data_IF_535070914880
#
_entry.id   IF_535070914880
#
_cell.length_a   1.000
_cell.length_b   1.000
_cell.length_c   1.000
_cell.angle_alpha   90.00
_cell.angle_beta   90.00
_cell.angle_gamma   90.00
#
_symmetry.space_group_name_H-M   'P 1'
#
loop_
_entity.id
_entity.type
_entity.pdbx_description
1 polymer ?
#
# COMPACT_ATOMS: atom_id res chain seq x y z
N UNK A 1 47.33 -37.15 54.75
CA UNK A 1 47.93 -36.05 53.59
C UNK A 1 46.74 -34.66 53.57
N UNK A 2 47.00 -33.75 54.27
CA UNK A 2 46.25 -32.73 53.96
C UNK A 2 46.52 -32.23 52.42
N UNK A 3 45.22 -32.41 51.64
CA UNK A 3 45.32 -31.52 50.23
C UNK A 3 45.07 -29.64 50.17
N UNK A 4 46.74 -29.03 50.27
CA UNK A 4 46.32 -27.42 49.96
C UNK A 4 45.76 -27.26 49.14
N UNK A 5 44.56 -27.04 49.73
CA UNK A 5 43.29 -25.56 48.35
C UNK A 5 44.30 -24.65 47.91
N UNK A 6 45.46 -24.47 47.02
CA UNK A 6 45.47 -23.15 46.52
C UNK A 6 44.65 -22.09 46.58
N UNK A 7 44.78 -21.27 47.54
CA UNK A 7 43.75 -20.12 47.40
C UNK A 7 43.81 -18.96 46.29
N UNK A 8 42.79 -19.39 45.43
CA UNK A 8 42.83 -17.86 43.91
C UNK A 8 43.37 -17.08 44.29
N UNK A 9 44.49 -16.51 43.55
CA UNK A 9 45.22 -15.59 44.16
C UNK A 9 44.19 -14.17 43.17
N UNK A 10 44.28 -13.07 43.92
CA UNK A 10 43.29 -11.58 43.23
C UNK A 10 44.11 -11.47 42.28
N UNK A 11 45.52 -11.40 41.73
CA UNK A 11 45.79 -11.27 40.17
C UNK A 11 45.50 -12.44 39.48
N UNK A 12 44.89 -13.33 39.84
CA UNK A 12 44.51 -14.57 38.79
C UNK A 12 42.96 -14.13 38.35
N UNK A 13 41.86 -13.82 39.57
CA UNK A 13 41.24 -13.10 39.36
C UNK A 13 40.91 -11.67 38.15
N UNK A 14 42.06 -11.18 38.41
CA UNK A 14 41.95 -9.67 38.00
C UNK A 14 42.20 -9.54 36.32
N UNK A 15 43.24 -10.81 36.35
CA UNK A 15 43.65 -11.58 34.99
C UNK A 15 42.20 -12.01 33.86
N UNK A 16 41.43 -12.90 34.63
CA UNK A 16 39.96 -13.48 34.21
C UNK A 16 39.29 -12.56 33.75
N UNK A 17 38.80 -11.96 34.43
CA UNK A 17 38.35 -10.50 34.56
C UNK A 17 38.68 -9.42 33.03
N UNK A 18 39.58 -9.28 33.15
CA UNK A 18 40.18 -8.79 31.90
C UNK A 18 40.07 -9.46 30.56
N UNK A 19 40.83 -10.74 30.43
CA UNK A 19 40.20 -11.76 29.35
C UNK A 19 38.70 -11.66 28.95
N UNK A 20 37.92 -11.74 30.08
CA UNK A 20 36.55 -11.88 29.76
C UNK A 20 35.89 -10.76 29.38
N UNK A 21 36.27 -9.25 30.16
CA UNK A 21 36.22 -8.26 29.16
C UNK A 21 36.46 -8.18 27.59
N UNK A 22 37.44 -8.56 27.38
CA UNK A 22 38.11 -8.51 26.38
C UNK A 22 37.36 -9.20 25.10
N UNK A 23 37.06 -10.80 25.48
CA UNK A 23 35.98 -11.42 24.73
C UNK A 23 35.16 -11.08 24.57
N UNK A 24 34.21 -10.42 25.39
CA UNK A 24 32.69 -10.11 25.58
C UNK A 24 32.63 -8.89 24.14
N UNK A 25 33.86 -7.66 25.05
CA UNK A 25 33.56 -6.65 23.46
C UNK A 25 34.54 -7.03 22.26
N UNK A 26 35.19 -8.29 22.19
CA UNK A 26 34.97 -8.74 20.59
C UNK A 26 34.39 -9.41 20.19
N UNK A 27 33.49 -10.11 21.18
CA UNK A 27 32.37 -10.99 20.47
C UNK A 27 31.04 -10.01 20.32
N UNK A 28 30.70 -8.99 21.14
CA UNK A 28 30.11 -8.08 20.51
C UNK A 28 29.77 -7.39 18.95
N UNK A 29 31.16 -6.52 18.73
CA UNK A 29 31.58 -6.58 17.54
C UNK A 29 31.83 -6.99 16.90
N UNK A 30 31.28 -8.72 16.84
CA UNK A 30 31.02 -9.67 15.79
C UNK A 30 29.58 -10.11 15.85
N UNK A 31 29.00 -9.66 16.49
CA UNK A 31 27.55 -10.13 16.25
C UNK A 31 26.58 -8.67 16.05
N UNK A 32 27.18 -7.66 16.27
CA UNK A 32 26.11 -6.42 15.83
C UNK A 32 25.81 -6.47 14.09
N UNK A 33 27.15 -6.52 13.45
CA UNK A 33 26.70 -6.88 11.91
C UNK A 33 25.19 -7.83 11.78
N UNK A 34 25.52 -8.93 12.39
CA UNK A 34 24.87 -10.26 11.78
C UNK A 34 23.11 -9.60 12.48
N UNK A 35 22.98 -8.91 13.87
CA UNK A 35 21.79 -8.71 13.94
C UNK A 35 21.01 -7.37 13.54
N UNK A 36 22.14 -6.26 12.63
CA UNK A 36 21.76 -5.56 11.80
C UNK A 36 21.59 -6.04 10.20
N UNK A 37 21.64 -6.91 9.75
CA UNK A 37 21.14 -7.89 8.66
C UNK A 37 20.38 -8.74 8.64
N UNK A 38 19.62 -9.24 10.05
CA UNK A 38 18.93 -9.79 10.16
C UNK A 38 17.35 -9.01 10.40
N UNK A 39 17.91 -7.73 11.42
CA UNK A 39 16.59 -7.17 11.38
C UNK A 39 16.36 -6.57 9.91
N UNK A 40 17.13 -5.97 9.59
CA UNK A 40 16.79 -5.18 8.09
C UNK A 40 16.19 -6.52 7.18
N UNK A 41 16.40 -7.74 6.92
CA UNK A 41 15.89 -8.64 6.13
C UNK A 41 14.34 -9.15 6.67
N UNK A 42 14.09 -9.13 7.85
CA UNK A 42 13.06 -8.88 8.74
C UNK A 42 12.32 -8.04 8.25
N UNK A 43 12.54 -6.49 8.02
CA UNK A 43 11.69 -5.70 8.00
C UNK A 43 11.31 -5.37 6.52
N UNK A 44 12.37 -5.70 5.67
CA UNK A 44 12.06 -5.96 4.35
C UNK A 44 10.94 -7.22 3.76
N UNK A 45 11.53 -7.99 4.45
CA UNK A 45 10.37 -9.17 3.97
C UNK A 45 9.10 -9.21 4.13
N UNK A 46 8.58 -8.23 5.52
CA UNK A 46 7.55 -7.58 5.89
C UNK A 46 6.81 -6.51 4.83
N UNK A 47 7.82 -5.34 4.41
CA UNK A 47 7.18 -4.37 3.95
C UNK A 47 7.18 -5.10 2.03
N UNK A 48 8.05 -6.42 1.45
CA UNK A 48 7.87 -6.96 0.13
C UNK A 48 6.29 -7.64 0.25
N UNK A 49 5.89 -8.32 1.77
CA UNK A 49 4.82 -9.27 1.76
C UNK A 49 3.80 -7.72 1.82
N UNK A 50 3.73 -6.92 2.86
CA UNK A 50 2.43 -5.21 2.00
C UNK A 50 2.67 -5.07 1.23
N UNK A 51 3.74 -5.15 0.66
CA UNK A 51 3.29 -4.33 -0.62
C UNK A 51 2.45 -5.03 -2.12
N UNK A 52 3.15 -6.27 -1.51
CA UNK A 52 2.64 -7.11 -2.88
C UNK A 52 0.98 -7.30 -2.93
N UNK A 53 0.64 -7.65 -1.22
CA UNK A 53 -0.66 -7.83 -1.11
C UNK A 53 -1.40 -6.58 -1.43
N UNK A 54 -0.81 -5.35 -1.29
CA UNK A 54 -1.30 -4.02 -1.63
C UNK A 54 -1.96 -4.36 -3.01
N UNK A 55 -0.82 -4.59 -3.82
CA UNK A 55 -0.47 -4.82 -5.17
C UNK A 55 -1.70 -5.79 -5.99
N UNK A 56 -1.79 -6.73 -5.12
CA UNK A 56 -2.52 -8.39 -5.27
C UNK A 56 -3.95 -8.00 -4.98
N UNK A 57 -4.04 -6.75 -3.88
CA UNK A 57 -5.91 -6.45 -3.38
C UNK A 57 -6.16 -5.48 -4.93
N UNK A 58 -5.49 -4.80 -5.42
CA UNK A 58 -6.25 -3.80 -6.67
C UNK A 58 -6.44 -4.78 -7.60
N UNK A 59 -5.21 -5.86 -8.19
CA UNK A 59 -5.14 -6.75 -9.39
C UNK A 59 -6.39 -7.42 -8.94
N UNK A 60 -6.48 -8.15 -7.83
CA UNK A 60 -7.52 -9.14 -7.70
C UNK A 60 -8.85 -8.75 -7.94
N UNK A 61 -9.44 -7.51 -7.17
CA UNK A 61 -10.85 -6.72 -7.78
C UNK A 61 -10.94 -6.40 -9.16
N UNK A 62 -9.79 -6.14 -10.02
CA UNK A 62 -10.01 -5.33 -11.22
C UNK A 62 -9.59 -6.56 -12.24
N UNK A 63 -9.18 -7.56 -11.47
CA UNK A 63 -9.04 -8.46 -13.25
C UNK A 63 -9.99 -9.28 -13.82
N UNK A 64 -11.39 -9.28 -13.03
CA UNK A 64 -12.18 -9.78 -13.62
C UNK A 64 -13.53 -8.47 -14.33
N UNK A 65 -13.10 -7.01 -14.15
CA UNK A 65 -13.80 -5.81 -14.39
C UNK A 65 -14.53 -6.07 -16.07
N UNK A 66 -15.29 -5.91 -16.25
CA UNK A 66 -15.93 -5.19 -17.75
C UNK A 66 -15.34 -4.18 -18.10
N UNK A 67 -15.18 -3.03 -17.38
CA UNK A 67 -14.69 -1.84 -17.24
C UNK A 67 -14.30 -0.99 -16.60
N UNK A 68 -13.02 -0.19 -16.64
CA UNK A 68 -11.73 0.18 -15.70
C UNK A 68 -11.77 1.52 -15.91
N UNK A 69 -11.91 2.52 -15.27
CA UNK A 69 -11.78 4.16 -15.28
C UNK A 69 -10.36 4.33 -13.91
N UNK A 70 -9.32 4.77 -14.80
CA UNK A 70 -8.45 5.42 -13.59
C UNK A 70 -8.07 7.00 -13.44
N UNK A 71 -8.42 7.35 -12.20
CA UNK A 71 -8.63 8.79 -12.41
C UNK A 71 -7.43 9.98 -11.31
N UNK A 72 -6.20 9.96 -11.45
CA UNK A 72 -5.42 11.04 -10.90
C UNK A 72 -5.65 11.98 -10.49
N UNK A 73 -6.36 13.11 -11.30
CA UNK A 73 -6.33 14.00 -11.33
C UNK A 73 -8.19 14.56 -10.73
N UNK A 74 -8.40 13.56 -10.40
CA UNK A 74 -10.49 14.13 -10.42
C UNK A 74 -10.28 14.69 -8.75
N UNK A 75 -11.08 15.66 -7.88
CA UNK A 75 -11.47 16.32 -7.09
C UNK A 75 -11.98 15.51 -5.28
N UNK A 76 -12.64 14.43 -6.73
CA UNK A 76 -13.48 13.52 -5.40
C UNK A 76 -13.67 12.13 -6.02
N UNK A 77 -14.07 11.16 -5.51
CA UNK A 77 -14.33 9.80 -5.81
C UNK A 77 -15.50 9.93 -6.80
N UNK A 78 -16.75 11.16 -6.48
CA UNK A 78 -17.83 10.82 -6.87
C UNK A 78 -17.50 11.23 -8.38
N UNK A 79 -16.59 12.59 -8.60
CA UNK A 79 -16.84 13.25 -9.77
C UNK A 79 -15.74 11.97 -10.93
N UNK A 80 -15.07 11.12 -10.05
CA UNK A 80 -14.54 9.97 -11.40
C UNK A 80 -15.47 8.92 -11.51
N UNK A 81 -16.69 8.49 -10.54
CA UNK A 81 -17.69 8.42 -11.03
C UNK A 81 -18.48 8.11 -12.40
N UNK A 82 -18.78 10.16 -11.89
CA UNK A 82 -19.58 10.86 -13.17
C UNK A 82 -18.70 10.73 -14.54
N UNK A 83 -17.63 10.88 -14.24
CA UNK A 83 -16.65 11.08 -15.66
C UNK A 83 -16.86 9.31 -16.05
N UNK A 84 -16.92 8.18 -15.27
CA UNK A 84 -16.72 6.77 -15.61
C UNK A 84 -18.31 6.13 -16.57
N UNK A 85 -19.23 6.86 -15.75
CA UNK A 85 -20.51 6.78 -16.49
C UNK A 85 -20.87 7.66 -17.77
N UNK A 86 -19.94 8.83 -17.59
CA UNK A 86 -20.56 9.08 -18.68
C UNK A 86 -19.84 8.91 -20.17
N UNK A 87 -18.50 8.43 -20.16
CA UNK A 87 -17.52 7.37 -21.06
C UNK A 87 -18.16 6.34 -21.51
N UNK A 88 -19.02 5.33 -20.31
CA UNK A 88 -19.15 4.30 -20.06
C UNK A 88 -20.49 3.89 -19.68
N UNK A 89 -21.73 4.09 -20.58
CA UNK A 89 -22.66 4.03 -19.60
C UNK A 89 -23.93 3.10 -19.83
N UNK A 90 -22.95 2.05 -20.35
CA UNK A 90 -23.92 0.82 -20.45
C UNK A 90 -22.70 -0.78 -19.58
N UNK A 91 -23.11 -1.81 -19.58
CA UNK A 91 -22.89 -2.88 -19.67
C UNK A 91 -22.66 -3.77 -20.71
N UNK A 92 -21.94 -4.88 -20.86
CA UNK A 92 -21.58 -5.86 -22.06
C UNK A 92 -23.09 -6.04 -23.01
N UNK A 93 -24.19 -6.00 -21.97
CA UNK A 93 -25.65 -6.16 -22.86
C UNK A 93 -26.24 -5.04 -22.70
N UNK A 94 -25.79 -4.09 -22.71
CA UNK A 94 -26.49 -2.42 -22.98
C UNK A 94 -27.14 -2.31 -21.91
N UNK A 95 -27.42 -2.79 -20.81
CA UNK A 95 -28.29 -2.09 -19.57
C UNK A 95 -27.56 -1.26 -19.18
N UNK A 96 -28.15 0.04 -18.72
CA UNK A 96 -27.53 1.09 -18.33
C UNK A 96 -26.99 1.01 -16.82
N UNK A 97 -25.64 1.43 -16.60
CA UNK A 97 -24.65 1.83 -15.42
C UNK A 97 -25.21 3.02 -14.24
N UNK A 98 -25.85 2.56 -13.60
CA UNK A 98 -25.61 3.76 -12.21
C UNK A 98 -24.82 3.74 -11.12
N UNK A 99 -24.65 4.87 -10.35
CA UNK A 99 -23.29 4.60 -9.19
C UNK A 99 -23.53 3.53 -8.39
N UNK A 100 -24.88 2.49 -8.36
CA UNK A 100 -25.07 1.69 -7.89
C UNK A 100 -24.19 -0.04 -8.03
N UNK A 101 -23.88 0.56 -9.54
CA UNK A 101 -23.40 -0.86 -9.71
C UNK A 101 -22.17 -0.83 -9.87
N UNK A 102 -21.58 0.87 -9.83
CA UNK A 102 -19.54 0.55 -10.25
C UNK A 102 -19.25 0.86 -8.81
N UNK A 103 -18.23 -0.13 -8.31
CA UNK A 103 -17.33 0.02 -6.93
C UNK A 103 -16.03 1.28 -7.61
N UNK A 104 -15.32 1.38 -6.48
CA UNK A 104 -14.65 2.24 -6.40
C UNK A 104 -13.13 1.40 -5.49
N UNK A 105 -11.91 1.70 -6.15
CA UNK A 105 -10.46 1.78 -5.37
C UNK A 105 -10.49 3.03 -5.32
N UNK A 106 -10.17 3.40 -3.80
CA UNK A 106 -9.43 5.20 -3.56
C UNK A 106 -7.87 4.86 -3.12
N UNK A 107 -7.29 5.21 -3.91
CA UNK A 107 -5.90 5.49 -2.72
C UNK A 107 -5.61 6.49 -2.75
N UNK A 108 -5.53 6.70 -1.07
CA UNK A 108 -5.53 7.81 -0.49
C UNK A 108 -4.22 8.28 0.08
N UNK A 109 -3.51 9.33 -0.76
CA UNK A 109 -2.06 9.64 -0.67
C UNK A 109 -2.45 11.13 -0.05
N UNK A 110 -3.20 12.14 0.01
CA UNK A 110 -3.18 13.34 0.82
C UNK A 110 -3.85 12.93 2.40
N UNK A 111 -4.09 12.08 3.11
CA UNK A 111 -4.86 12.26 4.23
C UNK A 111 -4.24 11.42 4.88
N UNK A 112 -3.69 12.02 6.13
CA UNK A 112 -3.16 10.48 7.48
C UNK A 112 -3.70 9.67 7.66
N UNK A 113 -3.20 8.84 8.30
CA UNK A 113 -4.04 7.88 8.60
C UNK A 113 -2.38 7.13 10.16
N UNK A 114 -3.08 7.22 11.28
CA UNK A 114 -2.58 6.52 12.87
C UNK A 114 -2.77 5.19 12.83
N UNK A 115 -1.24 5.06 12.73
CA UNK A 115 -1.12 3.06 12.65
C UNK A 115 -1.79 3.18 14.34
N UNK A 116 -2.49 2.18 14.53
CA UNK A 116 -3.10 1.19 15.26
C UNK A 116 -4.46 1.92 15.69
N UNK A 117 -5.29 2.83 14.83
CA UNK A 117 -6.29 3.54 14.45
C UNK A 117 -6.89 5.20 14.97
N UNK A 118 -7.87 4.96 14.87
CA UNK A 118 -8.26 6.18 15.24
C UNK A 118 -8.16 6.55 16.56
N UNK A 119 -7.70 8.01 16.99
CA UNK A 119 -7.07 8.35 18.59
C UNK A 119 -5.82 7.44 18.99
N UNK A 120 -5.72 7.03 18.09
CA UNK A 120 -3.82 6.16 18.49
C UNK A 120 -2.87 7.54 18.83
N UNK A 121 -2.05 7.92 19.62
CA UNK A 121 -0.71 8.78 19.64
C UNK A 121 0.31 8.17 19.17
N UNK A 122 0.12 7.77 17.85
CA UNK A 122 1.37 7.19 16.88
C UNK A 122 1.26 8.49 15.63
N UNK A 123 2.36 8.32 15.10
CA UNK A 123 2.98 9.25 13.97
C UNK A 123 1.81 8.72 12.50
N UNK A 124 1.56 10.19 12.09
CA UNK A 124 0.96 10.71 10.65
C UNK A 124 1.42 9.54 9.63
N UNK A 125 1.14 8.65 8.85
CA UNK A 125 1.29 7.80 7.58
C UNK A 125 0.32 7.76 6.66
N UNK A 126 0.70 7.98 5.70
CA UNK A 126 0.10 8.21 3.92
C UNK A 126 0.42 6.94 3.32
N UNK A 127 -0.72 7.06 2.36
CA UNK A 127 -0.48 5.98 0.97
C UNK A 127 -1.74 4.49 1.50
N UNK A 128 -3.07 4.92 1.81
CA UNK A 128 -4.03 3.86 2.09
C UNK A 128 -4.86 3.75 1.19
N UNK A 129 -5.26 2.65 0.64
CA UNK A 129 -6.19 1.99 -0.14
C UNK A 129 -7.61 1.83 1.25
N UNK A 130 -8.61 2.64 0.07
CA UNK A 130 -9.99 2.31 0.84
C UNK A 130 -10.61 1.50 -0.08
N UNK A 131 -11.97 1.39 -0.24
CA UNK A 131 -13.36 0.83 -1.15
C UNK A 131 -14.39 1.54 -0.66
N UNK A 132 -14.66 2.06 -1.67
CA UNK A 132 -15.98 3.09 -1.43
C UNK A 132 -17.06 2.00 -1.50
N UNK A 133 -18.06 1.99 -1.25
CA UNK A 133 -19.21 0.72 -1.25
C UNK A 133 -20.26 1.60 -2.47
N UNK A 134 -20.64 0.61 -3.60
CA UNK A 134 -21.64 0.94 -4.55
C UNK A 134 -22.63 1.60 -4.03
N UNK A 135 -22.77 3.04 -5.12
CA UNK A 135 -23.98 4.35 -4.20
C UNK A 135 -23.35 5.15 -3.20
N UNK A 136 -22.70 4.93 -2.40
CA UNK A 136 -21.74 6.13 -2.21
C UNK A 136 -21.23 6.83 -2.40
N UNK A 137 -20.78 8.46 -1.59
CA UNK A 137 -20.24 9.41 -2.24
C UNK A 137 -18.80 9.82 -2.01
N UNK A 138 -18.33 9.07 -0.90
CA UNK A 138 -16.81 9.61 -0.32
C UNK A 138 -16.57 8.24 -0.29
N UNK A 139 -14.68 8.32 0.22
CA UNK A 139 -13.70 7.17 0.49
C UNK A 139 -13.45 8.00 1.36
N UNK A 140 -14.36 7.49 2.79
CA UNK A 140 -13.36 8.04 3.75
C UNK A 140 -13.01 7.38 4.80
N UNK A 141 -11.73 8.15 5.32
CA UNK A 141 -10.96 6.88 6.45
C UNK A 141 -10.99 7.21 7.50
N UNK A 142 -12.37 7.44 8.26
CA UNK A 142 -12.78 7.89 9.12
C UNK A 142 -13.75 6.16 9.72
N UNK A 143 -12.87 5.98 10.52
CA UNK A 143 -13.71 4.11 11.22
C UNK A 143 -14.66 4.15 11.30
N UNK A 144 -15.30 5.52 11.95
CA UNK A 144 -17.03 5.63 12.36
C UNK A 144 -17.63 5.80 11.42
N UNK A 145 -17.27 5.65 10.05
CA UNK A 145 -17.82 6.07 8.75
C UNK A 145 -17.69 4.71 7.52
N UNK A 146 -16.68 3.28 8.77
CA UNK A 146 -16.96 2.14 7.50
C UNK A 146 -17.99 1.66 7.81
N UNK A 147 -18.62 1.03 6.99
CA UNK A 147 -20.11 0.11 6.82
C UNK A 147 -19.71 -1.00 7.23
N UNK A 148 -20.03 -2.09 8.48
CA UNK A 148 -19.54 -3.19 8.02
C UNK A 148 -21.18 -3.85 8.12
N UNK A 149 -22.40 -3.11 8.05
CA UNK A 149 -23.56 -3.74 7.93
C UNK A 149 -24.11 -3.02 6.56
N UNK A 150 -24.20 -2.15 5.80
CA UNK A 150 -24.05 -1.48 4.76
C UNK A 150 -25.31 -0.63 4.78
N UNK A 151 -25.75 0.14 6.08
CA UNK A 151 -26.96 0.80 6.55
C UNK A 151 -26.47 2.19 6.38
N UNK A 152 -25.36 2.65 6.77
CA UNK A 152 -25.25 3.90 7.23
C UNK A 152 -23.59 4.67 6.72
N UNK A 153 -22.66 3.81 6.32
CA UNK A 153 -21.31 3.79 6.30
C UNK A 153 -20.97 4.27 4.73
N UNK A 154 -20.09 4.85 4.24
CA UNK A 154 -19.30 5.55 2.77
C UNK A 154 -18.52 4.30 2.46
N UNK A 155 -17.76 3.76 2.99
CA UNK A 155 -16.87 2.96 2.79
C UNK A 155 -15.99 1.85 3.45
N UNK A 156 -15.84 0.80 3.11
CA UNK A 156 -14.58 -0.29 3.97
C UNK A 156 -13.23 -0.23 3.89
N UNK A 157 -12.96 -1.09 4.54
CA UNK A 157 -11.53 -0.48 5.03
C UNK A 157 -10.41 -1.91 4.33
N UNK A 158 -10.15 -1.56 3.02
CA UNK A 158 -9.46 -2.87 1.88
C UNK A 158 -8.46 -3.52 2.65
N UNK A 159 -7.94 -3.28 3.61
CA UNK A 159 -7.03 -3.95 4.56
C UNK A 159 -6.63 -3.44 6.01
N UNK A 160 -6.16 -3.81 7.02
CA UNK A 160 -6.41 -3.74 8.27
C UNK A 160 -5.04 -2.36 8.65
N UNK A 161 -5.34 -2.13 9.72
CA UNK A 161 -4.26 -0.97 10.30
C UNK A 161 -3.31 -1.47 10.66
N UNK A 162 -3.68 -2.78 10.83
CA UNK A 162 -1.97 -4.18 11.80
C UNK A 162 -1.19 -4.33 10.22
N UNK A 163 -2.06 -4.39 8.95
CA UNK A 163 -1.53 -4.83 7.72
C UNK A 163 -0.58 -3.68 7.04
N UNK A 164 -1.28 -2.26 7.27
CA UNK A 164 -0.24 -1.40 6.90
C UNK A 164 0.93 -0.95 7.64
N UNK A 165 0.65 -1.13 9.10
CA UNK A 165 2.04 -1.19 9.65
C UNK A 165 2.44 0.50 10.70
N UNK A 166 3.85 0.34 10.86
CA UNK A 166 4.09 1.97 10.63
C UNK A 166 5.17 2.36 9.35
N UNK A 167 4.14 2.73 8.37
CA UNK A 167 5.19 2.50 7.10
C UNK A 167 4.33 3.80 6.08
N UNK A 168 4.86 4.79 5.44
CA UNK A 168 4.39 5.06 4.18
C UNK A 168 4.55 4.34 3.02
N UNK A 169 3.44 4.11 2.26
CA UNK A 169 2.53 3.17 0.61
C UNK A 169 2.97 4.25 0.11
N UNK A 170 3.99 4.11 -1.26
CA UNK A 170 3.83 4.52 -2.35
C UNK A 170 2.91 4.02 -3.67
N UNK A 171 1.78 4.43 -3.72
CA UNK A 171 1.55 3.56 -4.82
C UNK A 171 1.11 4.19 -6.22
N UNK A 172 1.53 4.03 -7.03
CA UNK A 172 1.17 4.46 -8.14
C UNK A 172 0.52 3.45 -9.27
N UNK A 173 0.01 4.03 -10.25
CA UNK A 173 -0.57 3.45 -11.29
C UNK A 173 -0.46 3.89 -12.92
N UNK A 174 0.57 2.99 -13.53
CA UNK A 174 1.02 3.37 -14.56
C UNK A 174 1.17 2.92 -15.65
N UNK A 175 1.96 2.84 -17.02
CA UNK A 175 2.08 2.27 -18.22
C UNK A 175 0.87 1.49 -18.75
N UNK A 176 0.15 2.49 -18.65
CA UNK A 176 -1.47 2.05 -19.37
C UNK A 176 -1.34 1.40 -20.70
N UNK A 177 -1.75 0.71 -21.20
CA UNK A 177 -1.79 0.19 -22.38
C UNK A 177 -3.50 -0.19 -22.85
N UNK A 178 -4.07 -0.75 -23.67
CA UNK A 178 -5.15 -1.38 -24.22
C UNK A 178 -5.84 -2.94 -23.54
N UNK A 179 -4.53 -3.46 -23.17
CA UNK A 179 -4.44 -4.90 -22.39
C UNK A 179 -4.30 -4.54 -20.72
N UNK A 180 -4.23 -3.73 -20.07
CA UNK A 180 -4.20 -3.45 -18.66
C UNK A 180 -3.30 -2.72 -18.34
N UNK A 181 -2.32 -2.19 -17.11
CA UNK A 181 -1.51 -1.24 -16.63
C UNK A 181 -1.00 -2.33 -15.41
N UNK A 182 0.34 -1.30 -15.39
CA UNK A 182 0.89 -1.47 -14.00
C UNK A 182 1.06 -0.75 -12.35
N UNK A 183 1.05 -1.61 -11.72
CA UNK A 183 0.53 -1.23 -10.25
C UNK A 183 2.19 -0.90 -10.07
N UNK A 184 2.79 -0.41 -9.35
CA UNK A 184 3.77 -0.05 -8.54
C UNK A 184 4.00 0.23 -6.87
N UNK A 185 4.48 -0.26 -5.95
CA UNK A 185 4.18 0.04 -4.47
C UNK A 185 5.16 0.06 -4.07
N UNK A 186 5.57 1.48 -3.74
CA UNK A 186 6.73 1.09 -2.54
C UNK A 186 6.49 1.51 -1.07
N UNK A 187 7.45 1.75 -0.10
CA UNK A 187 6.98 2.35 1.30
C UNK A 187 8.27 2.41 1.98
N UNK A 188 8.13 3.32 2.75
CA UNK A 188 9.14 3.52 3.96
C UNK A 188 8.29 3.21 5.39
N UNK A 189 9.54 2.25 6.02
CA UNK A 189 9.20 1.49 7.23
C UNK A 189 9.83 2.25 8.65
N UNK A 190 8.72 2.87 9.22
CA UNK A 190 9.77 3.67 10.76
C UNK A 190 9.80 2.43 11.38
N UNK A 191 10.85 2.37 12.46
CA UNK A 191 10.76 1.63 13.36
C UNK A 191 10.44 1.87 15.01
N UNK A 192 9.64 3.23 14.57
CA UNK A 192 8.87 3.85 15.86
C UNK A 192 7.45 3.75 15.72
N UNK A 193 6.21 3.56 16.30
CA UNK A 193 4.89 4.25 16.29
C UNK A 193 5.36 5.77 15.95
N UNK A 194 6.12 6.72 16.22
CA UNK A 194 6.25 7.74 16.02
C UNK A 194 7.05 8.07 14.83
N UNK A 195 6.72 8.69 13.51
CA UNK A 195 7.42 9.19 12.66
C UNK A 195 8.26 9.98 12.90
N UNK A 196 9.81 9.25 12.94
CA UNK A 196 11.00 10.43 13.12
C UNK A 196 11.93 10.29 11.83
N UNK A 197 12.56 11.68 11.32
CA UNK A 197 13.12 11.73 10.26
C UNK A 197 14.31 10.98 10.09
N UNK A 198 15.15 9.63 11.13
CA UNK A 198 16.27 9.08 10.44
C UNK A 198 16.14 7.58 11.36
N UNK A 199 14.85 7.72 11.28
CA UNK A 199 14.46 6.08 12.14
C UNK A 199 13.69 5.53 11.57
N UNK A 200 13.84 5.34 10.55
CA UNK A 200 13.26 4.34 9.36
C UNK A 200 14.31 3.30 8.01
N UNK A 201 13.43 2.34 7.84
CA UNK A 201 14.14 1.52 6.92
C UNK A 201 13.91 2.07 5.31
N UNK A 202 14.57 2.40 4.76
CA UNK A 202 14.01 2.25 2.75
C UNK A 202 15.44 1.88 2.30
N UNK A 203 14.76 1.37 1.48
CA UNK A 203 15.17 0.37 0.44
C UNK A 203 16.61 1.11 -0.59
N UNK A 204 17.78 0.74 -0.39
CA UNK A 204 19.47 1.55 -1.19
C UNK A 204 19.03 1.12 -2.47
N UNK A 205 19.33 2.49 -3.16
CA UNK A 205 18.92 2.25 -4.48
C UNK A 205 17.20 2.36 -5.35
N UNK A 206 16.84 3.72 -5.65
CA UNK A 206 15.53 3.99 -5.44
C UNK A 206 14.63 3.63 -6.85
N UNK A 207 15.56 3.05 -7.96
CA UNK A 207 15.32 3.11 -9.02
C UNK A 207 14.73 1.95 -9.27
N UNK A 208 14.90 0.61 -8.82
CA UNK A 208 14.53 -0.54 -9.29
C UNK A 208 14.15 -1.13 -7.76
N UNK A 209 14.30 -0.79 -6.34
CA UNK A 209 13.47 -1.79 -5.61
C UNK A 209 12.02 -1.02 -5.07
N UNK A 210 10.87 -1.23 -5.79
CA UNK A 210 9.60 -1.32 -5.51
C UNK A 210 8.57 -2.86 -6.17
N UNK A 211 7.84 -3.28 -5.62
CA UNK A 211 6.89 -4.27 -5.71
C UNK A 211 6.64 -3.73 -7.01
N UNK A 212 6.84 -4.02 -7.97
CA UNK A 212 6.22 -4.30 -9.43
C UNK A 212 4.72 -4.94 -9.66
N UNK A 213 3.96 -4.50 -10.15
CA UNK A 213 2.89 -6.12 -10.42
C UNK A 213 1.89 -5.39 -11.96
N UNK A 214 2.37 -6.21 -12.94
CA UNK A 214 1.69 -5.96 -14.46
C UNK A 214 0.00 -6.39 -14.48
N UNK A 215 -0.97 -6.02 -14.13
CA UNK A 215 -2.11 -6.23 -14.77
C UNK A 215 -2.49 -6.47 -15.67
N UNK A 216 -3.35 -7.85 -15.99
CA UNK A 216 -3.68 -7.77 -17.62
C UNK A 216 -4.85 -8.20 -17.45
N UNK A 217 -5.93 -7.22 -18.10
CA UNK A 217 -6.99 -7.25 -18.28
C UNK A 217 -7.73 -8.97 -19.04
N UNK A 218 -8.08 -9.59 -18.65
CA UNK A 218 -9.25 -10.66 -19.05
C UNK A 218 -10.27 -10.39 -20.25
N UNK A 219 -9.98 -10.47 -21.39
CA UNK A 219 -10.85 -10.33 -22.93
C UNK A 219 -11.23 -8.51 -22.90
N UNK A 220 -9.94 -7.97 -23.64
CA UNK A 220 -9.82 -6.31 -23.97
C UNK A 220 -10.63 -6.45 -25.07
N UNK A 221 -11.35 -7.25 -25.88
CA UNK A 221 -12.35 -6.99 -26.89
C UNK A 221 -13.74 -7.59 -26.78
N UNK A 222 -14.97 -7.05 -26.98
CA UNK A 222 -15.99 -7.81 -27.34
C UNK A 222 -15.97 -7.46 -28.74
N UNK A 223 -16.45 -8.50 -29.10
CA UNK A 223 -17.22 -8.56 -30.91
C UNK A 223 -18.35 -7.86 -31.31
N UNK A 224 -17.72 -6.79 -31.73
CA UNK A 224 -18.77 -6.07 -32.33
C UNK A 224 -19.98 -6.56 -33.30
N UNK A 225 -21.33 -6.41 -32.03
CA UNK A 225 -22.32 -7.00 -33.15
C UNK A 225 -23.01 -5.99 -33.46
N UNK A 226 -23.18 -6.04 -34.85
CA UNK A 226 -23.56 -4.89 -36.26
C UNK A 226 -24.58 -3.34 -35.56
N UNK A 227 -24.61 -2.99 -34.68
CA UNK A 227 -25.19 -1.52 -34.25
C UNK A 227 -24.78 -0.89 -33.37
N UNK A 228 -24.33 -1.52 -32.33
CA UNK A 228 -23.28 -0.94 -31.17
C UNK A 228 -22.33 -0.37 -31.56
N UNK A 229 -21.72 0.28 -31.87
CA UNK A 229 -20.21 1.77 -31.91
C UNK A 229 -19.07 0.37 -30.86
N UNK A 230 -18.82 -0.65 -31.46
CA UNK A 230 -18.14 -1.46 -30.08
C UNK A 230 -16.96 -0.75 -29.34
N UNK A 231 -17.92 -1.26 -28.01
CA UNK A 231 -17.66 -0.98 -26.69
C UNK A 231 -16.14 -1.66 -26.72
N UNK A 232 -15.31 -0.85 -26.61
CA UNK A 232 -13.84 -1.28 -26.11
C UNK A 232 -13.56 -1.77 -24.54
N UNK A 233 -12.65 -2.19 -24.01
CA UNK A 233 -12.91 -2.05 -22.69
C UNK A 233 -11.86 -0.81 -22.66
N UNK A 234 -12.47 0.32 -22.05
CA UNK A 234 -11.98 1.37 -21.86
C UNK A 234 -10.92 0.97 -20.71
N UNK A 235 -9.70 1.03 -20.74
CA UNK A 235 -9.08 1.71 -19.33
C UNK A 235 -8.82 3.86 -19.62
N UNK A 236 -10.15 3.88 -18.96
CA UNK A 236 -10.49 5.35 -19.35
C UNK A 236 -8.85 6.32 -18.52
N UNK A 237 -8.04 6.49 -19.39
CA UNK A 237 -6.79 7.58 -18.57
C UNK A 237 -6.90 8.81 -19.02
N UNK A 238 -7.90 9.24 -18.90
CA UNK A 238 -8.19 10.71 -19.95
C UNK A 238 -7.79 11.60 -18.55
N UNK A 239 -7.17 11.36 -17.33
CA UNK A 239 -7.57 12.30 -16.03
C UNK A 239 -6.18 11.47 -15.03
N UNK A 240 -4.97 11.05 -16.04
CA UNK A 240 -3.71 10.82 -15.33
C UNK A 240 -2.73 12.25 -14.76
N UNK A 241 -1.89 11.85 -13.31
CA UNK A 241 -1.09 13.05 -13.03
C UNK A 241 0.34 11.75 -12.69
N UNK A 242 1.18 12.22 -13.59
CA UNK A 242 2.63 11.54 -13.78
C UNK A 242 2.97 11.56 -11.76
N UNK A 243 2.64 12.74 -11.26
CA UNK A 243 2.79 12.73 -9.78
C UNK A 243 1.91 11.80 -8.80
N UNK A 244 1.23 11.42 -9.04
CA UNK A 244 0.15 10.70 -8.32
C UNK A 244 0.84 9.31 -7.58
N UNK A 245 1.04 9.37 -6.36
CA UNK A 245 1.16 8.14 -5.50
C UNK A 245 3.01 8.06 -5.68
N UNK A 246 4.05 9.21 -6.14
CA UNK A 246 5.34 9.55 -5.80
C UNK A 246 5.49 9.75 -4.73
N UNK A 247 6.79 9.14 -4.58
CA UNK A 247 7.66 9.31 -2.65
C UNK A 247 7.60 10.84 -2.37
N UNK A 248 7.97 11.77 -3.40
CA UNK A 248 7.88 13.43 -3.55
C UNK A 248 6.26 14.52 -3.29
N UNK A 249 5.51 13.37 -3.81
CA UNK A 249 3.71 13.74 -3.66
C UNK A 249 3.07 13.55 -2.71
N UNK A 250 3.36 11.97 -2.12
CA UNK A 250 2.28 11.79 -0.96
C UNK A 250 2.72 12.18 0.12
N UNK A 251 1.69 12.52 0.67
CA UNK A 251 1.87 13.33 2.06
C UNK A 251 2.04 15.08 1.87
N UNK A 252 1.96 15.48 0.70
CA UNK A 252 2.21 16.82 0.55
C UNK A 252 0.60 17.18 0.12
N UNK A 253 0.52 18.85 0.08
CA UNK A 253 -0.70 19.67 -0.35
C UNK A 253 -0.96 19.44 -1.23
N UNK A 254 0.19 18.95 -2.58
CA UNK A 254 -0.12 18.78 -3.73
C UNK A 254 -0.19 17.42 -3.94
N UNK A 255 -0.70 16.60 -2.91
CA UNK A 255 -1.23 15.33 -2.98
C UNK A 255 -2.73 14.88 -3.75
N UNK A 256 -2.50 14.38 -5.03
CA UNK A 256 -3.63 14.07 -5.84
C UNK A 256 -4.13 12.58 -5.11
N UNK A 257 -5.06 12.12 -4.98
CA UNK A 257 -5.45 10.37 -4.64
C UNK A 257 -5.95 9.46 -6.28
N UNK A 258 -5.63 8.59 -5.89
CA UNK A 258 -5.90 7.90 -7.67
C UNK A 258 -7.50 7.03 -7.09
N UNK A 259 -8.58 7.20 -8.02
CA UNK A 259 -9.42 6.30 -8.03
C UNK A 259 -9.99 5.77 -9.25
N UNK A 260 -9.84 4.27 -8.50
CA UNK A 260 -10.13 2.84 -9.74
C UNK A 260 -11.70 3.14 -9.53
N UNK A 261 -12.38 3.36 -10.67
CA UNK A 261 -13.24 3.04 -10.74
C UNK A 261 -13.43 2.08 -11.58
N UNK A 262 -14.68 0.86 -11.53
CA UNK A 262 -14.58 -0.58 -11.87
C UNK A 262 -16.00 -1.17 -11.71
N UNK A 263 -16.37 -1.79 -13.03
CA UNK A 263 -17.80 -2.58 -13.29
C UNK A 263 -17.14 -4.13 -12.98
N UNK A 264 -17.65 -4.94 -12.11
CA UNK A 264 -17.81 -6.40 -12.67
C UNK A 264 -19.14 -7.00 -12.46
N UNK A 265 -19.08 -7.98 -13.34
CA UNK A 265 -20.55 -8.99 -13.30
C UNK A 265 -20.17 -9.22 -11.61
N UNK A 266 -21.39 -9.57 -10.69
CA UNK A 266 -21.79 -10.15 -9.80
C UNK A 266 -22.84 -11.60 -10.26
#
# INVERSE_FOLDING_TARGET
MKKKFKAFTLIELIVTMLIMGIIMAGIMRMFQPINDVYSNTSVLSNQEASELGIANYIAGNVKYAQSIGIYEDQASPEAAVTTFLANNPTDLEGNALTAADVDVICIVNNTAYKAGGAGSSGGDFYGRIVRRLPGKTACSLNQANFDYTATTGNSYMAMGDAYYGTADYYIRISNFTDKGFDITVDSDYYYSKQKKANDFFQRKNATSNYTKLSVYLANPTIPATASTTGVKRVVDNTHLDANAGTRSNVGTTAAKNTYIVYYSIK
#
